data_IF_570255179650
#
_entry.id   IF_570255179650
#
_cell.length_a   1.000
_cell.length_b   1.000
_cell.length_c   1.000
_cell.angle_alpha   90.00
_cell.angle_beta   90.00
_cell.angle_gamma   90.00
#
_symmetry.space_group_name_H-M   'P 1'
#
loop_
_entity.id
_entity.type
_entity.pdbx_description
1 polymer ?
#
# COMPACT_ATOMS: atom_id res chain seq x y z
N UNK A 1 13.32 -42.76 16.30
CA UNK A 1 12.69 -41.97 15.02
C UNK A 1 11.20 -41.63 14.35
N UNK A 2 10.12 -42.33 15.13
CA UNK A 2 8.86 -41.87 15.15
C UNK A 2 8.58 -40.20 15.41
N UNK A 3 9.15 -39.68 16.37
CA UNK A 3 9.02 -38.44 17.10
C UNK A 3 9.71 -37.21 15.62
N UNK A 4 11.13 -37.64 15.33
CA UNK A 4 11.38 -36.64 14.54
C UNK A 4 11.48 -36.14 13.23
N UNK A 5 10.59 -37.32 12.51
CA UNK A 5 10.18 -36.95 11.47
C UNK A 5 8.73 -35.79 11.69
N UNK A 6 7.89 -36.11 12.22
CA UNK A 6 6.73 -34.92 12.09
C UNK A 6 7.13 -33.69 12.53
N UNK A 7 7.93 -33.62 13.60
CA UNK A 7 8.52 -32.58 14.08
C UNK A 7 9.44 -31.44 13.20
N UNK A 8 10.29 -32.40 12.05
CA UNK A 8 10.88 -31.46 11.53
C UNK A 8 10.03 -31.65 10.51
N UNK A 9 9.23 -32.03 9.80
CA UNK A 9 8.09 -31.89 9.10
C UNK A 9 7.51 -30.15 9.16
N UNK A 10 7.25 -30.48 10.39
CA UNK A 10 6.13 -28.94 10.78
C UNK A 10 6.93 -27.70 10.93
N UNK A 11 8.79 -27.71 11.14
CA UNK A 11 9.51 -27.17 11.29
C UNK A 11 9.80 -27.00 9.38
N UNK A 12 9.77 -27.08 9.00
CA UNK A 12 9.84 -27.16 7.18
C UNK A 12 8.52 -26.80 6.67
N UNK A 13 7.25 -27.12 6.94
CA UNK A 13 5.89 -26.21 6.22
C UNK A 13 6.45 -24.63 7.41
N UNK A 14 6.38 -24.72 8.25
CA UNK A 14 6.00 -23.12 9.13
C UNK A 14 7.28 -22.10 8.49
N UNK A 15 8.37 -22.46 7.98
CA UNK A 15 9.40 -21.66 7.72
C UNK A 15 9.34 -21.30 6.09
N UNK A 16 8.67 -22.39 5.36
CA UNK A 16 8.07 -22.07 4.03
C UNK A 16 6.97 -21.02 4.24
N UNK A 17 6.54 -21.39 4.97
CA UNK A 17 5.19 -20.52 5.10
C UNK A 17 5.31 -18.85 5.35
N UNK A 18 6.31 -18.89 6.69
CA UNK A 18 7.09 -17.34 7.04
C UNK A 18 7.94 -16.78 5.62
N UNK A 19 8.10 -17.47 4.79
CA UNK A 19 9.28 -16.90 3.96
C UNK A 19 8.42 -16.49 2.65
N UNK A 20 6.69 -17.21 2.73
CA UNK A 20 6.06 -16.83 1.55
C UNK A 20 5.65 -15.32 1.79
N UNK A 21 4.74 -15.01 3.41
CA UNK A 21 4.58 -14.48 4.40
C UNK A 21 5.40 -13.46 3.71
N UNK A 22 6.53 -12.73 4.23
CA UNK A 22 7.16 -12.06 4.29
C UNK A 22 7.89 -11.67 2.48
N UNK A 23 7.67 -12.48 1.66
CA UNK A 23 7.94 -12.69 0.12
C UNK A 23 6.68 -11.46 -0.01
N UNK A 24 5.09 -11.56 0.21
CA UNK A 24 4.48 -11.09 -0.54
C UNK A 24 4.27 -9.69 0.30
N UNK A 25 4.49 -9.58 1.87
CA UNK A 25 4.53 -8.32 2.42
C UNK A 25 5.66 -7.53 2.04
N UNK A 26 6.78 -7.96 1.03
CA UNK A 26 7.92 -6.81 0.63
C UNK A 26 6.91 -6.31 -0.39
N UNK A 27 6.53 -7.12 -1.74
CA UNK A 27 5.76 -6.76 -2.21
C UNK A 27 4.62 -5.76 -2.18
N UNK A 28 3.95 -5.97 -1.68
CA UNK A 28 3.01 -4.55 -0.93
C UNK A 28 3.59 -3.64 -0.74
N UNK A 29 4.47 -3.71 0.02
CA UNK A 29 5.56 -2.45 0.67
C UNK A 29 6.32 -1.53 -0.16
N UNK A 30 6.60 -2.55 -1.36
CA UNK A 30 6.74 -1.93 -2.52
C UNK A 30 5.96 -1.46 -3.43
N UNK A 31 4.56 -2.12 -4.16
CA UNK A 31 3.74 -1.70 -4.58
C UNK A 31 3.49 0.01 -3.77
N UNK A 32 2.83 -0.25 -2.58
CA UNK A 32 2.66 1.08 -1.87
C UNK A 32 3.32 2.15 -2.17
N UNK A 33 4.47 2.56 -2.05
CA UNK A 33 5.53 3.13 -2.36
C UNK A 33 5.84 3.57 -3.58
N UNK A 34 5.51 2.41 -4.83
CA UNK A 34 5.31 2.90 -6.30
C UNK A 34 4.29 4.25 -6.35
N UNK A 35 3.14 3.62 -5.71
CA UNK A 35 1.95 4.50 -6.10
C UNK A 35 2.05 5.74 -4.96
N UNK A 36 2.86 5.90 -3.89
CA UNK A 36 2.98 6.79 -3.16
C UNK A 36 3.82 8.01 -3.65
N UNK A 37 4.84 7.42 -4.64
CA UNK A 37 5.84 7.88 -5.87
C UNK A 37 5.17 9.03 -6.99
N UNK A 38 4.08 8.01 -7.25
CA UNK A 38 3.61 8.39 -8.60
C UNK A 38 2.30 9.63 -8.22
N UNK A 39 1.72 9.59 -6.94
CA UNK A 39 1.43 10.64 -6.47
C UNK A 39 1.64 11.81 -6.27
N UNK A 40 3.02 11.80 -5.64
CA UNK A 40 3.55 13.05 -5.22
C UNK A 40 4.46 13.40 -6.73
N UNK A 41 4.59 13.40 -7.58
CA UNK A 41 4.48 14.02 -8.61
C UNK A 41 3.08 14.70 -9.92
N UNK A 42 2.48 14.37 -9.27
CA UNK A 42 0.99 14.54 -10.05
C UNK A 42 0.69 16.61 -9.60
N UNK A 43 0.02 16.99 -10.89
CA UNK A 43 -0.35 18.38 -10.15
C UNK A 43 -0.87 18.84 -9.45
N UNK A 44 -0.92 20.33 -8.53
CA UNK A 44 -1.69 20.23 -7.47
C UNK A 44 -2.96 20.85 -7.98
N UNK A 45 -3.59 20.90 -9.10
CA UNK A 45 -4.82 20.65 -10.02
C UNK A 45 -5.24 19.17 -9.62
N UNK A 46 -4.89 18.46 -9.31
CA UNK A 46 -5.30 16.99 -9.47
C UNK A 46 -5.29 16.68 -7.91
N UNK A 47 -4.53 17.32 -6.89
CA UNK A 47 -4.00 17.15 -5.42
C UNK A 47 -4.06 18.11 -5.09
N UNK A 48 -4.63 18.90 -3.96
CA UNK A 48 -4.60 20.04 -3.66
C UNK A 48 -5.55 20.16 -2.04
N UNK A 49 -4.68 21.65 -1.49
CA UNK A 49 -5.56 21.46 0.06
C UNK A 49 -6.20 23.00 -0.02
N UNK A 50 -6.93 23.11 -1.00
CA UNK A 50 -7.33 24.12 -1.49
C UNK A 50 -9.26 24.00 -0.69
N UNK A 51 -9.17 22.98 0.03
CA UNK A 51 -10.61 22.93 0.47
C UNK A 51 -10.25 22.15 1.58
N UNK A 52 -10.97 22.35 2.74
CA UNK A 52 -10.65 22.14 4.03
C UNK A 52 -11.35 20.05 3.90
N UNK A 53 -10.05 19.54 4.53
CA UNK A 53 -9.53 18.34 4.12
C UNK A 53 -9.16 17.72 2.91
N UNK A 54 -8.65 18.88 2.11
CA UNK A 54 -7.98 18.57 1.07
C UNK A 54 -9.22 17.54 -0.13
N UNK A 55 -8.30 17.41 -1.12
CA UNK A 55 -9.04 17.21 -2.72
C UNK A 55 -8.35 16.25 -3.56
N UNK A 56 -8.75 15.19 -4.18
CA UNK A 56 -8.22 14.44 -4.69
C UNK A 56 -8.90 13.85 -5.95
N UNK A 57 -8.58 14.12 -7.27
CA UNK A 57 -9.33 13.83 -8.29
C UNK A 57 -9.53 12.25 -8.65
N UNK A 58 -10.97 11.67 -8.68
CA UNK A 58 -11.15 10.73 -8.47
C UNK A 58 -10.67 9.18 -9.44
N UNK A 59 -10.61 10.32 -10.64
CA UNK A 59 -9.91 9.45 -11.95
C UNK A 59 -8.29 8.86 -11.54
N UNK A 60 -7.96 10.04 -10.80
CA UNK A 60 -6.26 9.86 -10.27
C UNK A 60 -6.82 8.76 -9.31
N UNK A 61 -7.27 9.04 -8.58
CA UNK A 61 -7.79 7.67 -7.39
C UNK A 61 -7.49 6.63 -7.85
N UNK A 62 -8.18 6.29 -9.11
CA UNK A 62 -8.53 5.01 -10.06
C UNK A 62 -7.23 4.49 -10.73
N UNK A 63 -6.54 5.21 -11.06
CA UNK A 63 -4.97 5.30 -11.60
C UNK A 63 -3.86 4.80 -10.47
N UNK A 64 -3.82 5.42 -9.61
CA UNK A 64 -3.48 5.36 -8.57
C UNK A 64 -3.22 4.13 -7.67
N UNK A 65 -4.63 3.54 -7.47
CA UNK A 65 -4.73 2.51 -7.17
C UNK A 65 -4.50 1.17 -7.83
N UNK A 66 -4.88 1.46 -9.54
CA UNK A 66 -4.13 0.38 -10.57
C UNK A 66 -2.88 0.28 -10.29
N UNK A 67 -2.33 1.32 -10.52
CA UNK A 67 -0.20 1.47 -10.72
C UNK A 67 0.35 0.40 -8.74
N UNK A 68 -0.88 0.54 -8.28
CA UNK A 68 -0.21 0.36 -7.15
C UNK A 68 -0.85 -1.46 -6.97
N UNK A 69 -1.95 -1.96 -7.50
CA UNK A 69 -2.01 -3.03 -7.58
C UNK A 69 -1.42 -3.91 -8.38
N UNK A 70 -1.08 -3.40 -10.09
CA UNK A 70 -0.67 -3.92 -11.08
C UNK A 70 1.03 -3.69 -11.23
N UNK A 71 1.27 -2.55 -10.77
CA UNK A 71 2.62 -1.63 -11.46
C UNK A 71 2.66 -0.84 -12.67
N UNK A 72 1.19 -0.74 -13.27
CA UNK A 72 1.04 -0.08 -14.53
C UNK A 72 -0.09 0.95 -14.15
N UNK A 73 -0.18 2.01 -15.00
CA UNK A 73 -0.99 3.43 -15.26
C UNK A 73 -2.19 2.84 -15.34
N UNK A 74 -2.83 2.23 -16.65
CA UNK A 74 -3.80 1.28 -16.69
C UNK A 74 -3.67 0.02 -16.98
N UNK A 75 -4.75 -1.09 -17.11
CA UNK A 75 -4.54 -2.37 -17.42
C UNK A 75 -3.86 -2.90 -16.18
N UNK A 76 -3.18 -4.18 -16.84
CA UNK A 76 -2.10 -5.36 -15.93
C UNK A 76 -2.93 -6.25 -14.77
N UNK A 77 -2.25 -7.27 -14.47
CA UNK A 77 -2.33 -7.85 -13.76
C UNK A 77 -2.02 -7.55 -12.24
N UNK A 78 -2.80 -8.03 -11.44
CA UNK A 78 -2.20 -7.66 -9.85
C UNK A 78 -1.38 -8.56 -9.19
N UNK A 79 -0.47 -8.00 -8.72
CA UNK A 79 0.90 -8.26 -8.31
C UNK A 79 0.81 -9.58 -7.52
N UNK A 80 0.01 -9.36 -6.33
CA UNK A 80 -0.79 -10.72 -5.63
C UNK A 80 -2.38 -11.06 -6.17
N UNK A 81 -2.48 -12.18 -6.56
CA UNK A 81 -3.68 -12.62 -6.67
C UNK A 81 -5.36 -12.84 -6.01
N UNK A 82 -5.02 -12.31 -4.71
CA UNK A 82 -6.23 -11.99 -4.27
C UNK A 82 -6.29 -10.11 -3.74
N UNK A 83 -4.84 -9.31 -3.74
CA UNK A 83 -5.06 -8.65 -3.43
C UNK A 83 -6.07 -7.23 -4.96
N UNK A 84 -7.34 -6.87 -4.43
CA UNK A 84 -7.68 -6.03 -5.29
C UNK A 84 -7.94 -4.38 -4.76
N UNK A 85 -8.57 -3.65 -6.17
CA UNK A 85 -8.35 -2.28 -5.58
C UNK A 85 -9.46 -1.98 -4.47
N UNK A 86 -10.55 -2.12 -4.55
CA UNK A 86 -11.16 -2.27 -3.15
C UNK A 86 -10.58 -1.89 -1.70
N UNK A 87 -9.43 -3.00 -1.98
CA UNK A 87 -8.27 -3.26 -0.55
C UNK A 87 -7.67 -1.92 -0.46
N UNK A 88 -7.43 -0.95 -1.31
CA UNK A 88 -6.56 -0.04 -0.96
C UNK A 88 -7.50 1.58 -0.82
N UNK A 89 -6.68 1.96 -0.21
CA UNK A 89 -7.41 3.66 0.88
C UNK A 89 -6.63 4.51 -0.05
N UNK A 90 -6.74 5.15 -0.38
CA UNK A 90 -5.99 6.68 -0.90
C UNK A 90 -6.84 7.58 -0.30
N UNK A 91 -6.03 8.61 0.18
CA UNK A 91 -6.78 9.44 1.37
C UNK A 91 -5.61 10.63 0.75
N UNK A 92 -5.86 12.06 1.02
CA UNK A 92 -5.62 13.28 1.17
C UNK A 92 -5.22 13.95 2.73
N UNK A 93 -4.18 14.17 3.28
CA UNK A 93 -4.18 15.14 4.52
C UNK A 93 -3.80 16.28 3.76
N UNK A 94 -3.90 17.52 4.48
CA UNK A 94 -3.35 18.94 4.55
C UNK A 94 -3.31 19.34 5.99
N UNK A 95 -2.18 18.88 6.43
CA UNK A 95 -2.30 19.56 7.54
C UNK A 95 -0.98 21.00 7.84
N UNK A 96 -2.14 21.93 8.35
CA UNK A 96 -1.60 23.04 8.52
C UNK A 96 -0.45 23.39 9.85
N UNK A 97 0.39 22.83 9.88
CA UNK A 97 1.94 22.94 10.32
C UNK A 97 2.34 23.61 9.86
N UNK A 98 3.05 24.62 10.12
CA UNK A 98 3.89 25.89 9.51
C UNK A 98 4.86 25.26 9.34
N UNK A 99 5.88 24.39 9.36
CA UNK A 99 6.62 23.48 8.34
C UNK A 99 6.24 22.82 6.62
N UNK A 100 4.54 22.96 6.86
CA UNK A 100 4.41 22.40 5.81
C UNK A 100 3.66 23.84 4.80
N UNK A 101 4.41 24.68 4.75
CA UNK A 101 3.55 26.13 4.51
C UNK A 101 5.12 26.94 4.50
N UNK A 102 6.02 26.23 3.87
CA UNK A 102 7.25 27.11 3.46
C UNK A 102 7.72 26.55 2.16
N UNK A 103 8.56 27.03 1.20
CA UNK A 103 8.90 27.20 0.26
C UNK A 103 7.66 27.34 -0.86
N UNK A 104 7.50 26.84 -1.85
CA UNK A 104 6.47 26.64 -2.55
C UNK A 104 4.94 26.49 -2.09
N UNK A 105 5.00 26.42 -0.53
CA UNK A 105 3.75 26.57 -0.24
C UNK A 105 3.39 27.56 0.39
N UNK A 106 2.10 27.68 0.33
CA UNK A 106 1.08 29.16 1.18
C UNK A 106 0.91 28.41 2.83
N UNK A 107 0.70 29.09 3.06
CA UNK A 107 -0.54 29.30 4.64
C UNK A 107 -1.79 29.39 3.96
N UNK A 108 -2.49 29.72 2.78
CA UNK A 108 -3.77 29.17 2.27
C UNK A 108 -3.79 27.57 1.79
N UNK A 109 -2.54 27.45 0.86
CA UNK A 109 -2.82 26.06 0.47
C UNK A 109 -1.22 24.92 1.01
N UNK A 110 -1.39 24.40 2.13
CA UNK A 110 -0.33 23.85 2.91
C UNK A 110 -0.05 22.39 1.74
N UNK A 111 1.17 22.07 1.71
CA UNK A 111 1.55 20.67 1.33
C UNK A 111 0.96 19.95 1.45
N UNK A 112 0.10 19.05 0.51
CA UNK A 112 -0.67 18.12 0.47
C UNK A 112 0.34 17.00 0.77
N UNK A 113 -1.34 15.86 1.58
CA UNK A 113 0.21 14.93 2.13
C UNK A 113 -1.00 13.44 1.23
N UNK A 114 -0.50 12.69 0.23
CA UNK A 114 -1.60 11.39 -0.22
C UNK A 114 -0.94 10.43 0.92
N UNK A 115 -1.90 9.31 1.40
CA UNK A 115 -1.59 8.32 2.20
C UNK A 115 -2.15 7.39 1.54
N UNK A 116 -1.39 6.28 1.43
CA UNK A 116 -1.98 5.04 0.22
C UNK A 116 -1.54 3.75 1.31
N UNK A 117 -2.93 3.35 2.28
CA UNK A 117 -2.58 2.26 2.93
C UNK A 117 -3.77 1.23 1.87
N UNK A 118 -3.58 -0.46 2.80
CA UNK A 118 -4.32 -1.89 2.17
C UNK A 118 -3.88 -2.46 3.19
N UNK A 119 -4.91 -3.14 3.63
CA UNK A 119 -5.42 -4.44 4.58
C UNK A 119 -6.27 -5.29 3.65
N UNK A 120 -5.75 -6.71 3.87
CA UNK A 120 -6.18 -7.63 3.09
C UNK A 120 -5.80 -9.18 3.84
N UNK A 121 -6.32 -10.45 3.63
CA UNK A 121 -6.01 -11.76 3.87
C UNK A 121 -5.22 -12.29 3.39
N UNK A 122 -4.20 -13.10 4.06
CA UNK A 122 -2.90 -13.02 3.69
C UNK A 122 -3.61 -14.69 3.19
N UNK A 123 -3.41 -15.26 1.26
CA UNK A 123 -3.60 -16.69 1.53
C UNK A 123 -2.25 -17.68 1.66
N UNK A 124 -2.58 -18.50 2.88
CA UNK A 124 -1.52 -19.33 2.42
C UNK A 124 -1.32 -20.71 1.93
N UNK A 125 -0.15 -20.79 1.83
CA UNK A 125 0.78 -21.87 0.91
C UNK A 125 -0.15 -23.06 1.05
N UNK A 126 -0.39 -23.79 2.27
CA UNK A 126 -0.95 -24.72 2.88
C UNK A 126 -2.24 -25.13 3.78
N UNK A 127 -3.00 -23.95 3.01
CA UNK A 127 -4.48 -23.82 3.33
C UNK A 127 -4.71 -24.33 5.37
N UNK A 128 -3.73 -24.00 6.22
CA UNK A 128 -3.62 -23.94 7.59
C UNK A 128 -3.06 -25.20 8.44
N UNK A 129 -2.81 -26.02 7.39
CA UNK A 129 -1.64 -26.93 7.75
C UNK A 129 -0.64 -26.34 8.70
N UNK A 130 -0.19 -25.22 8.31
CA UNK A 130 0.67 -24.64 9.92
C UNK A 130 0.14 -23.61 10.91
N UNK A 131 0.82 -23.09 11.30
CA UNK A 131 0.87 -21.59 12.53
C UNK A 131 0.06 -21.06 12.10
N UNK A 132 0.31 -20.66 10.51
CA UNK A 132 -0.46 -19.71 10.51
C UNK A 132 -1.86 -19.77 9.55
N UNK A 133 -2.70 -19.68 10.12
CA UNK A 133 -4.07 -19.64 9.81
C UNK A 133 -4.51 -18.46 8.94
N UNK A 134 -5.59 -17.92 8.03
CA UNK A 134 -6.00 -17.24 6.82
C UNK A 134 -6.75 -16.03 7.91
N UNK A 135 -6.35 -16.23 9.24
CA UNK A 135 -6.42 -15.36 10.04
C UNK A 135 -5.54 -14.05 10.24
N UNK A 136 -4.78 -14.23 9.43
CA UNK A 136 -3.37 -13.31 9.24
C UNK A 136 -3.57 -11.75 8.07
N UNK A 137 -3.52 -10.62 8.50
CA UNK A 137 -3.78 -9.97 7.37
C UNK A 137 -2.01 -9.41 6.41
N UNK A 138 -2.43 -8.91 5.50
CA UNK A 138 -1.11 -8.19 4.84
C UNK A 138 -1.84 -7.30 5.03
N UNK A 139 -0.88 -6.11 5.33
CA UNK A 139 -1.21 -4.83 5.23
C UNK A 139 0.21 -3.79 5.43
N UNK A 140 -0.08 -2.43 5.04
CA UNK A 140 0.70 -1.36 5.06
C UNK A 140 0.37 -0.14 4.68
N UNK A 141 0.85 0.92 4.82
CA UNK A 141 0.58 2.24 4.26
C UNK A 141 1.89 2.94 4.33
N UNK A 142 1.53 3.81 3.09
CA UNK A 142 2.98 4.96 2.60
C UNK A 142 2.20 5.92 2.29
N UNK A 143 3.36 7.30 2.97
CA UNK A 143 2.79 8.60 2.87
C UNK A 143 3.84 9.41 2.21
N UNK A 144 3.20 10.51 1.14
CA UNK A 144 4.02 11.09 0.29
C UNK A 144 3.35 12.33 -0.15
N UNK A 145 4.73 13.68 0.39
CA UNK A 145 4.28 14.96 -0.18
C UNK A 145 4.38 15.36 -1.98
N UNK A 146 2.78 15.99 -2.06
CA UNK A 146 2.79 16.26 -3.44
C UNK A 146 3.78 17.49 -3.66
N UNK A 147 4.10 17.36 -4.90
CA UNK A 147 5.55 18.17 -5.24
C UNK A 147 5.10 19.32 -6.53
N UNK A 148 3.44 18.65 -7.15
CA UNK A 148 2.74 19.58 -8.26
C UNK A 148 4.32 19.82 -8.96
N UNK A 149 4.73 18.95 -10.47
CA UNK A 149 5.54 19.18 -11.05
C UNK A 149 5.09 19.61 -12.97
#
# INVERSE_FOLDING_TARGET
MALIVPLATLIIFTTLEAGHYFYQRHQVVKALRDGARFAARQDFDLINCRTSGGSIDATLVGTIKNLTLTGQVSGGTPRIAQWAASDITVTVSCPSVAENQTGIFASTEPAPQVNIATTFDYDSLFGGLGVFNDTVDLGGAQQATVMGI
#
